data_IF_115111497070
#
_entry.id   IF_115111497070
#
_cell.length_a   1.000
_cell.length_b   1.000
_cell.length_c   1.000
_cell.angle_alpha   90.00
_cell.angle_beta   90.00
_cell.angle_gamma   90.00
#
_symmetry.space_group_name_H-M   'P 1'
#
loop_
_entity.id
_entity.type
_entity.pdbx_description
1 polymer ?
#
# COMPACT_ATOMS: atom_id res chain seq x y z
N UNK A 1 -9.36 -4.54 -16.88
CA UNK A 1 -9.44 -3.20 -17.68
C UNK A 1 -8.40 -2.45 -16.75
N UNK A 2 -7.75 -1.81 -17.53
CA UNK A 2 -6.68 -1.10 -17.41
C UNK A 2 -6.24 0.24 -16.53
N UNK A 3 -7.30 0.59 -16.25
CA UNK A 3 -7.86 2.32 -15.84
C UNK A 3 -6.74 1.94 -14.50
N UNK A 4 -7.45 1.20 -12.95
CA UNK A 4 -6.56 1.25 -12.33
C UNK A 4 -4.95 0.86 -12.47
N UNK A 5 -4.80 -0.08 -13.08
CA UNK A 5 -3.14 0.25 -12.78
C UNK A 5 -2.38 1.49 -13.54
N UNK A 6 -3.00 2.65 -14.26
CA UNK A 6 -2.96 3.43 -14.76
C UNK A 6 -2.54 4.82 -13.29
N UNK A 7 -4.12 4.36 -12.20
CA UNK A 7 -3.85 5.44 -11.37
C UNK A 7 -3.23 5.04 -10.31
N UNK A 8 -2.73 3.52 -10.23
CA UNK A 8 -1.63 2.94 -9.58
C UNK A 8 0.03 3.44 -9.79
N UNK A 9 -0.32 3.50 -10.92
CA UNK A 9 1.59 3.96 -11.52
C UNK A 9 1.56 5.72 -11.07
N UNK A 10 0.33 6.30 -11.74
CA UNK A 10 0.26 7.94 -11.07
C UNK A 10 0.17 8.05 -9.61
N UNK A 11 -0.28 6.99 -8.42
CA UNK A 11 0.01 6.93 -7.19
C UNK A 11 1.52 6.92 -6.66
N UNK A 12 2.04 6.09 -6.93
CA UNK A 12 3.35 5.30 -6.59
C UNK A 12 4.10 6.76 -6.94
N UNK A 13 4.36 7.26 -8.39
CA UNK A 13 5.31 8.42 -8.84
C UNK A 13 4.93 9.38 -7.49
N UNK A 14 3.69 9.84 -7.56
CA UNK A 14 3.82 10.89 -6.45
C UNK A 14 4.30 10.64 -5.08
N UNK A 15 4.05 9.61 -4.52
CA UNK A 15 4.40 9.17 -3.37
C UNK A 15 5.70 9.70 -3.19
N UNK A 16 6.29 8.58 -4.00
CA UNK A 16 7.95 7.97 -4.36
C UNK A 16 9.09 9.80 -4.21
N UNK A 17 8.09 11.00 -5.42
CA UNK A 17 8.24 12.19 -5.06
C UNK A 17 7.97 12.86 -3.95
N UNK A 18 7.06 12.54 -3.17
CA UNK A 18 6.69 13.40 -1.76
C UNK A 18 8.02 12.57 -0.13
N UNK A 19 8.26 11.65 -0.25
CA UNK A 19 8.97 10.98 0.38
C UNK A 19 10.23 10.68 0.66
N UNK A 20 10.69 10.67 -0.97
CA UNK A 20 12.28 10.83 -1.33
C UNK A 20 12.29 9.40 -1.64
N UNK A 21 11.44 8.30 -2.03
CA UNK A 21 11.21 7.25 -2.92
C UNK A 21 11.03 6.15 -2.21
N UNK A 22 9.99 6.12 -1.10
CA UNK A 22 9.63 5.48 -0.26
C UNK A 22 8.21 4.80 -1.05
N UNK A 23 8.22 3.22 -0.83
CA UNK A 23 7.32 2.43 -1.47
C UNK A 23 5.88 2.37 -0.96
N UNK A 24 5.16 3.08 -0.88
CA UNK A 24 4.20 2.75 0.41
C UNK A 24 2.91 2.05 -0.54
N UNK A 25 2.87 1.82 -2.23
CA UNK A 25 2.31 0.72 -2.17
C UNK A 25 2.48 -0.61 -2.99
N UNK A 26 2.09 -1.91 -2.45
CA UNK A 26 2.70 -2.72 -2.33
C UNK A 26 1.43 -4.06 -3.49
N UNK A 27 1.99 -4.12 -4.75
CA UNK A 27 1.06 -4.85 -6.02
C UNK A 27 1.23 -6.80 -5.22
N UNK A 28 0.05 -7.41 -5.04
CA UNK A 28 0.15 -8.41 -4.91
C UNK A 28 -0.94 -8.78 -6.00
N UNK A 29 -0.35 -9.88 -6.89
CA UNK A 29 -0.76 -10.41 -8.68
C UNK A 29 -1.88 -11.21 -8.21
N UNK A 30 -3.00 -11.18 -8.32
CA UNK A 30 -4.25 -11.47 -8.18
C UNK A 30 -4.82 -11.27 -6.85
N UNK A 31 -4.67 -10.83 -5.75
CA UNK A 31 -5.32 -10.09 -4.54
C UNK A 31 -5.16 -8.59 -4.97
N UNK A 32 -4.19 -8.26 -5.84
CA UNK A 32 -4.94 -6.32 -5.55
C UNK A 32 -3.50 -5.74 -4.96
N UNK A 33 -3.71 -4.06 -4.14
CA UNK A 33 -3.02 -3.56 -4.44
C UNK A 33 -3.37 -3.32 -2.44
N UNK A 34 -2.04 -3.37 -1.60
CA UNK A 34 -1.75 -3.06 -0.40
C UNK A 34 -1.03 -1.75 -0.01
N UNK A 35 -1.76 -1.06 0.89
CA UNK A 35 -1.24 0.57 1.44
C UNK A 35 -0.02 0.02 2.17
N UNK A 36 0.75 -0.08 2.52
CA UNK A 36 1.94 -0.39 4.11
C UNK A 36 2.70 1.32 3.87
N UNK A 37 2.88 1.64 5.27
CA UNK A 37 3.66 2.82 5.81
C UNK A 37 4.93 2.20 5.95
N UNK A 38 6.17 2.28 5.34
CA UNK A 38 7.26 2.01 5.79
C UNK A 38 8.12 2.35 7.23
N UNK A 39 7.36 3.39 8.16
CA UNK A 39 7.41 3.94 9.05
C UNK A 39 6.70 2.67 10.33
N UNK A 40 5.88 2.23 9.72
CA UNK A 40 4.66 1.08 10.31
C UNK A 40 5.48 -0.50 10.23
N UNK A 41 6.49 -0.51 8.93
CA UNK A 41 6.36 -2.09 8.62
C UNK A 41 7.65 -2.43 9.54
N UNK A 42 8.03 -1.97 11.04
CA UNK A 42 9.11 -2.60 11.59
C UNK A 42 8.22 -2.25 13.13
N UNK A 43 6.65 -2.17 12.89
CA UNK A 43 5.95 -1.89 14.18
C UNK A 43 4.40 -1.95 14.59
N UNK A 44 3.77 -2.82 13.25
CA UNK A 44 2.27 -3.10 13.19
C UNK A 44 1.90 -4.59 13.99
N UNK A 45 2.09 -4.64 15.33
CA UNK A 45 1.31 -5.89 15.96
C UNK A 45 -0.02 -5.33 15.02
N UNK A 46 -0.68 -7.10 14.78
CA UNK A 46 -2.06 -6.55 14.38
C UNK A 46 -2.91 -6.13 15.24
N UNK A 47 -3.36 -5.13 14.73
CA UNK A 47 -4.82 -4.63 15.83
C UNK A 47 -5.66 -5.54 15.75
N UNK A 48 -6.21 -6.24 16.12
CA UNK A 48 -6.88 -7.08 16.89
C UNK A 48 -8.57 -6.43 16.36
N UNK A 49 -9.22 -6.74 15.25
CA UNK A 49 -10.84 -6.39 14.99
C UNK A 49 -11.00 -7.90 14.93
N UNK A 50 -11.75 -7.95 16.47
CA UNK A 50 -12.28 -9.00 16.85
C UNK A 50 -13.72 -8.95 16.08
N UNK A 51 -14.19 -10.07 15.54
CA UNK A 51 -15.70 -10.72 15.44
C UNK A 51 -15.84 -12.00 15.89
N UNK A 52 -16.11 -11.97 17.15
CA UNK A 52 -16.63 -13.45 17.87
C UNK A 52 -17.96 -13.50 16.76
N UNK A 53 -17.75 -14.78 16.42
CA UNK A 53 -19.66 -15.84 16.80
C UNK A 53 -18.95 -17.40 17.27
#
# INVERSE_FOLDING_TARGET
>A
LKIIDVFVCKLRKKLANATGGDNYIETVWGRGYVLRDPVNAEGSEPTKQAATA
#
